data_IF_746013373484
#
_entry.id   IF_746013373484
#
_cell.length_a   1.000
_cell.length_b   1.000
_cell.length_c   1.000
_cell.angle_alpha   90.00
_cell.angle_beta   90.00
_cell.angle_gamma   90.00
#
_symmetry.space_group_name_H-M   'P 1'
#
loop_
_entity.id
_entity.type
_entity.pdbx_description
1 polymer ?
#
# COMPACT_ATOMS: atom_id res chain seq x y z
N UNK A 1 -41.46 -28.58 10.32
CA UNK A 1 -40.93 -27.40 9.80
C UNK A 1 -41.21 -26.24 10.47
N UNK A 2 -40.80 -25.32 11.45
CA UNK A 2 -40.75 -24.46 12.16
C UNK A 2 -40.51 -22.99 11.36
N UNK A 3 -41.87 -22.59 10.92
CA UNK A 3 -41.51 -21.15 10.11
C UNK A 3 -40.76 -19.95 11.05
N UNK A 4 -40.17 -19.86 10.71
CA UNK A 4 -39.85 -18.48 11.27
C UNK A 4 -40.67 -17.27 11.34
N UNK A 5 -40.69 -16.40 12.31
CA UNK A 5 -41.50 -15.32 11.98
C UNK A 5 -40.82 -14.22 10.68
N UNK A 6 -41.57 -13.53 10.34
CA UNK A 6 -40.67 -12.71 9.51
C UNK A 6 -39.80 -11.71 10.16
N UNK A 7 -38.61 -11.09 9.77
CA UNK A 7 -38.18 -9.74 10.68
C UNK A 7 -38.99 -8.56 10.58
N UNK A 8 -39.54 -7.81 11.70
CA UNK A 8 -39.72 -6.75 12.00
C UNK A 8 -39.06 -5.70 10.98
N UNK A 9 -40.16 -5.02 9.74
CA UNK A 9 -39.80 -3.73 8.61
C UNK A 9 -38.73 -2.91 9.71
N UNK A 10 -39.02 -2.54 10.53
CA UNK A 10 -37.82 -1.47 11.62
C UNK A 10 -36.39 -2.08 11.35
N UNK A 11 -36.40 -3.19 11.70
CA UNK A 11 -34.87 -3.79 11.84
C UNK A 11 -34.60 -3.98 10.70
N UNK A 12 -34.77 -4.02 9.02
CA UNK A 12 -34.44 -4.30 7.90
C UNK A 12 -34.36 -2.42 7.60
N UNK A 13 -35.08 -1.38 8.10
CA UNK A 13 -34.79 0.09 7.88
C UNK A 13 -33.42 0.46 8.82
N UNK A 14 -33.26 -0.36 10.04
CA UNK A 14 -31.86 0.11 10.75
C UNK A 14 -30.68 -0.17 10.19
N UNK A 15 -30.85 -1.74 9.67
CA UNK A 15 -29.83 -2.45 8.83
C UNK A 15 -29.95 -1.37 7.76
N UNK A 16 -30.19 -1.19 6.56
CA UNK A 16 -29.95 -0.33 5.46
C UNK A 16 -29.01 0.90 5.93
N UNK A 17 -29.70 1.73 6.66
CA UNK A 17 -29.43 3.06 7.30
C UNK A 17 -27.79 2.65 8.06
N UNK A 18 -27.89 1.88 8.90
CA UNK A 18 -26.69 1.41 9.31
C UNK A 18 -25.16 1.03 7.97
N UNK A 19 -25.69 -0.10 7.31
CA UNK A 19 -24.97 -0.07 6.19
C UNK A 19 -24.79 0.92 5.16
N UNK A 20 -25.59 2.32 4.98
CA UNK A 20 -25.45 3.67 4.07
C UNK A 20 -24.76 4.34 4.45
N UNK A 21 -24.77 4.86 6.18
CA UNK A 21 -23.63 4.96 7.06
C UNK A 21 -22.34 4.15 7.12
N UNK A 22 -22.25 3.18 7.49
CA UNK A 22 -20.76 2.32 6.97
C UNK A 22 -20.00 2.81 5.82
N UNK A 23 -20.81 2.87 4.56
CA UNK A 23 -20.16 2.89 3.21
C UNK A 23 -19.94 4.16 3.25
N UNK A 24 -20.89 5.31 3.38
CA UNK A 24 -20.83 6.76 3.67
C UNK A 24 -19.14 7.13 4.16
N UNK A 25 -18.65 6.45 5.32
CA UNK A 25 -17.76 6.22 5.99
C UNK A 25 -16.35 6.20 5.71
N UNK A 26 -16.24 4.74 4.89
CA UNK A 26 -15.46 4.31 4.49
C UNK A 26 -15.31 4.65 3.04
N UNK A 27 -16.41 5.80 1.76
CA UNK A 27 -16.41 6.84 0.90
C UNK A 27 -14.95 7.75 1.31
N UNK A 28 -15.99 8.34 2.48
CA UNK A 28 -14.92 9.49 3.11
C UNK A 28 -13.46 9.27 4.02
N UNK A 29 -13.22 8.08 4.18
CA UNK A 29 -12.06 7.76 4.83
C UNK A 29 -10.76 7.43 3.19
N UNK A 30 -11.73 6.84 2.30
CA UNK A 30 -10.90 6.77 0.67
C UNK A 30 -10.56 8.15 0.80
N UNK A 31 -11.66 9.13 0.47
CA UNK A 31 -11.12 10.27 0.15
C UNK A 31 -10.23 10.77 0.74
N UNK A 32 -9.81 10.65 2.37
CA UNK A 32 -8.71 10.96 3.44
C UNK A 32 -7.84 10.49 3.26
N UNK A 33 -7.83 9.51 2.42
CA UNK A 33 -6.38 8.09 1.97
C UNK A 33 -5.60 8.90 0.29
N UNK A 34 -6.45 8.79 -0.46
CA UNK A 34 -5.92 10.10 -1.31
C UNK A 34 -5.66 10.92 -0.81
N UNK A 35 -5.86 12.06 -0.38
CA UNK A 35 -5.55 13.25 -0.10
C UNK A 35 -4.36 13.25 0.22
N UNK A 36 -3.78 12.03 1.86
CA UNK A 36 -3.25 11.68 2.57
C UNK A 36 -2.05 11.37 1.67
N UNK A 37 -1.90 10.32 0.68
CA UNK A 37 -1.06 9.72 -0.15
C UNK A 37 -0.87 10.83 -1.51
N UNK A 38 -1.07 11.74 -1.97
CA UNK A 38 -0.73 12.49 -2.64
C UNK A 38 0.26 13.82 -2.17
N UNK A 39 -0.07 13.88 -0.96
CA UNK A 39 1.05 14.63 -0.45
C UNK A 39 1.94 14.36 0.48
N UNK A 40 2.08 12.71 0.45
CA UNK A 40 2.76 11.89 1.00
C UNK A 40 3.82 11.83 -0.24
N UNK A 41 3.43 11.40 -1.04
CA UNK A 41 3.86 10.99 -2.49
C UNK A 41 5.14 12.48 -2.71
N UNK A 42 4.56 13.62 -2.21
CA UNK A 42 5.12 14.78 -2.55
C UNK A 42 6.38 15.08 -1.63
N UNK A 43 6.00 14.58 -0.51
CA UNK A 43 6.91 15.06 0.48
C UNK A 43 8.52 14.31 0.81
N UNK A 44 9.52 16.03 0.01
CA UNK A 44 10.77 15.22 -0.01
C UNK A 44 11.73 13.97 1.11
N UNK A 45 11.40 14.66 2.30
CA UNK A 45 12.07 13.72 3.45
C UNK A 45 11.57 12.83 4.02
N UNK A 46 12.12 11.86 4.47
CA UNK A 46 12.28 10.87 5.26
C UNK A 46 10.85 10.95 6.19
N UNK A 47 9.90 9.95 5.99
CA UNK A 47 8.65 10.28 6.86
C UNK A 47 8.51 8.56 7.88
N UNK A 48 9.15 8.08 7.04
CA UNK A 48 9.20 6.61 7.86
C UNK A 48 10.28 6.30 7.92
N UNK A 49 10.75 5.52 9.42
CA UNK A 49 12.02 5.24 9.15
C UNK A 49 12.26 4.27 8.35
N UNK A 50 11.25 3.41 7.83
CA UNK A 50 11.88 2.05 7.04
C UNK A 50 12.54 2.74 5.32
N UNK A 51 11.78 3.85 4.97
CA UNK A 51 12.32 4.14 3.66
C UNK A 51 13.58 4.56 3.17
N UNK A 52 14.09 5.00 4.13
CA UNK A 52 15.70 4.94 3.97
C UNK A 52 16.30 3.56 3.35
N UNK A 53 15.97 2.75 4.18
CA UNK A 53 16.93 1.11 3.99
C UNK A 53 16.17 0.82 2.44
N UNK A 54 14.49 0.64 2.01
CA UNK A 54 14.31 0.58 0.78
C UNK A 54 14.94 1.83 -0.19
N UNK A 55 14.89 2.99 0.07
CA UNK A 55 15.77 3.56 -1.13
C UNK A 55 17.41 3.01 -1.24
N UNK A 56 17.62 2.81 -0.30
CA UNK A 56 19.21 2.16 -0.70
C UNK A 56 18.98 1.11 -1.41
N UNK A 57 18.38 -0.22 -0.92
CA UNK A 57 17.98 -1.33 -1.67
C UNK A 57 18.38 -0.89 -3.17
N UNK A 58 17.07 -0.45 -3.38
CA UNK A 58 16.66 0.05 -5.05
C UNK A 58 17.67 1.10 -5.60
N UNK A 59 18.61 1.85 -4.77
CA UNK A 59 19.63 2.40 -5.37
C UNK A 59 21.21 1.45 -5.89
N UNK A 60 20.86 0.10 -4.93
CA UNK A 60 22.01 -1.14 -4.66
C UNK A 60 21.42 -1.55 -6.07
N UNK A 61 20.45 -1.69 -6.23
CA UNK A 61 19.39 -2.92 -7.36
C UNK A 61 20.30 -1.59 -8.49
N UNK A 62 19.54 -0.83 -9.00
CA UNK A 62 20.05 0.36 -9.97
C UNK A 62 21.40 0.54 -10.57
N UNK A 63 22.47 0.05 -9.51
CA UNK A 63 24.10 0.06 -9.92
C UNK A 63 24.48 -1.43 -10.44
N UNK A 64 23.69 -2.74 -10.16
CA UNK A 64 23.89 -3.94 -10.09
C UNK A 64 24.44 -4.81 -8.76
N UNK A 65 24.78 -3.66 -7.90
CA UNK A 65 24.78 -4.58 -6.72
C UNK A 65 23.96 -5.15 -5.99
N UNK A 66 24.47 -5.91 -5.06
CA UNK A 66 23.69 -7.04 -4.64
C UNK A 66 23.27 -6.13 -2.88
N UNK A 67 21.86 -6.17 -2.41
CA UNK A 67 21.62 -5.72 -0.88
C UNK A 67 21.70 -6.80 0.42
N UNK A 68 22.24 -8.19 -0.33
CA UNK A 68 21.85 -8.78 0.50
C UNK A 68 23.53 -9.21 0.84
N UNK A 69 24.47 -8.29 2.00
CA UNK A 69 25.29 -8.28 2.14
C UNK A 69 25.42 -9.10 3.42
N UNK A 70 26.97 -9.12 3.92
CA UNK A 70 27.84 -9.64 5.20
C UNK A 70 27.03 -8.45 6.45
N UNK A 71 26.79 -8.40 7.36
CA UNK A 71 26.57 -7.72 8.03
C UNK A 71 27.90 -7.25 9.55
N UNK A 72 28.21 -9.06 9.57
CA UNK A 72 29.77 -8.23 10.52
C UNK A 72 30.91 -7.75 9.86
N UNK A 73 30.79 -6.98 8.47
CA UNK A 73 32.21 -6.42 7.80
C UNK A 73 31.26 -5.08 7.30
N UNK A 74 32.31 -4.04 7.45
CA UNK A 74 31.82 -2.31 7.21
C UNK A 74 31.35 -2.40 5.64
N UNK A 75 30.23 -1.88 4.99
CA UNK A 75 29.29 -0.89 6.10
C UNK A 75 28.51 -1.38 6.84
N UNK A 76 28.39 -2.66 7.68
CA UNK A 76 27.27 -3.24 8.24
C UNK A 76 26.20 -3.27 7.61
N UNK A 77 26.02 -3.54 6.63
CA UNK A 77 24.31 -3.53 5.97
C UNK A 77 24.09 -4.64 5.13
N UNK A 78 22.68 -5.26 5.08
CA UNK A 78 22.28 -6.17 4.75
C UNK A 78 20.77 -6.05 4.64
N UNK A 79 20.07 -6.02 3.03
CA UNK A 79 18.51 -6.10 3.14
C UNK A 79 18.33 -7.48 3.97
N UNK A 80 16.57 -7.07 4.82
CA UNK A 80 16.23 -8.69 5.13
C UNK A 80 14.44 -8.69 4.42
N UNK A 81 14.65 -7.77 3.13
CA UNK A 81 13.37 -7.88 2.66
C UNK A 81 13.56 -8.56 1.01
N UNK A 82 12.72 -9.21 0.90
CA UNK A 82 12.50 -9.65 -0.36
C UNK A 82 12.93 -8.75 -1.85
N UNK A 83 13.67 -9.04 -2.98
CA UNK A 83 14.08 -7.95 -4.03
C UNK A 83 13.06 -7.43 -4.90
N UNK A 84 11.61 -8.06 -5.29
CA UNK A 84 11.13 -7.63 -5.88
C UNK A 84 10.51 -5.88 -6.13
N UNK A 85 10.31 -5.58 -5.22
CA UNK A 85 9.82 -4.25 -4.87
C UNK A 85 10.81 -3.78 -5.50
N UNK A 86 12.06 -3.46 -4.56
CA UNK A 86 13.20 -2.76 -5.09
C UNK A 86 13.75 -2.91 -6.45
N UNK A 87 13.59 -3.91 -7.44
CA UNK A 87 13.94 -4.23 -8.91
C UNK A 87 12.80 -3.42 -9.59
N UNK A 88 11.77 -3.55 -8.96
CA UNK A 88 10.59 -2.69 -9.87
C UNK A 88 11.24 -1.47 -10.06
N UNK A 89 11.42 -0.68 -9.02
CA UNK A 89 11.61 0.52 -8.13
C UNK A 89 12.98 1.33 -8.73
N UNK A 90 14.32 -0.10 -9.19
CA UNK A 90 15.24 0.28 -9.90
C UNK A 90 15.36 1.78 -10.83
N UNK A 91 14.78 1.11 -11.97
CA UNK A 91 14.35 1.99 -13.44
C UNK A 91 14.45 3.62 -12.86
N UNK A 92 13.61 3.62 -12.05
CA UNK A 92 12.98 4.87 -11.33
C UNK A 92 14.29 5.79 -10.71
N UNK A 93 15.33 4.94 -10.58
CA UNK A 93 16.68 5.93 -9.95
C UNK A 93 17.35 6.14 -11.04
N UNK A 94 17.35 5.41 -12.17
CA UNK A 94 17.96 6.00 -13.12
C UNK A 94 17.12 7.02 -14.04
N UNK A 95 15.98 7.46 -14.06
CA UNK A 95 15.36 8.26 -14.56
C UNK A 95 15.09 9.65 -13.79
N UNK A 96 15.51 9.47 -12.36
CA UNK A 96 15.11 10.43 -11.44
C UNK A 96 15.98 11.00 -10.25
N UNK A 97 16.93 10.09 -10.08
CA UNK A 97 18.15 9.62 -8.74
C UNK A 97 17.31 9.02 -7.88
N UNK A 98 17.99 9.03 -6.80
CA UNK A 98 17.65 8.68 -4.99
C UNK A 98 16.64 9.95 -5.05
N UNK A 99 15.27 9.09 -4.99
CA UNK A 99 14.01 9.79 -4.38
C UNK A 99 12.88 9.15 -3.37
N UNK A 100 12.42 9.35 -2.82
CA UNK A 100 11.00 8.79 -1.85
C UNK A 100 10.17 8.15 -2.87
N UNK A 101 9.41 9.33 -3.74
CA UNK A 101 7.93 9.28 -4.19
C UNK A 101 7.59 8.24 -5.13
N UNK A 102 8.75 7.74 -5.81
CA UNK A 102 8.23 6.42 -6.96
C UNK A 102 8.23 5.46 -5.35
N UNK A 103 9.22 4.95 -4.47
CA UNK A 103 8.85 4.47 -3.46
C UNK A 103 7.04 4.21 -2.92
N UNK A 104 6.67 5.32 -2.57
CA UNK A 104 5.48 5.84 -2.41
C UNK A 104 4.17 5.51 -3.52
N UNK A 105 4.69 5.81 -4.63
CA UNK A 105 3.69 5.77 -5.66
C UNK A 105 3.56 3.80 -5.98
N UNK A 106 4.33 3.54 -5.98
CA UNK A 106 4.34 2.33 -6.12
C UNK A 106 3.66 1.54 -5.13
N UNK A 107 3.71 1.73 -3.66
CA UNK A 107 3.22 1.30 -2.78
C UNK A 107 1.90 1.39 -2.84
N UNK A 108 1.52 2.68 -2.92
CA UNK A 108 0.10 3.45 -3.18
C UNK A 108 -0.86 2.47 -4.38
N UNK A 109 -0.48 2.65 -5.71
CA UNK A 109 -0.33 1.81 -6.78
C UNK A 109 -0.64 0.21 -6.52
N UNK A 110 0.16 -0.42 -5.97
CA UNK A 110 0.02 -2.03 -4.65
C UNK A 110 -1.34 -2.11 -4.12
N UNK A 111 -1.99 -1.03 -3.54
CA UNK A 111 -3.28 -1.11 -2.65
C UNK A 111 -4.01 -1.17 -3.31
N UNK A 112 -4.41 -0.26 -4.40
CA UNK A 112 -5.36 -0.39 -5.10
C UNK A 112 -5.59 -1.69 -6.33
N UNK A 113 -4.53 -1.85 -6.72
CA UNK A 113 -4.09 -3.22 -7.58
C UNK A 113 -4.75 -4.48 -6.46
N UNK A 114 -3.92 -4.79 -5.42
CA UNK A 114 -4.65 -5.43 -4.32
C UNK A 114 -6.36 -5.18 -3.74
N UNK A 115 -6.68 -4.01 -3.72
CA UNK A 115 -8.14 -3.44 -3.50
C UNK A 115 -9.03 -4.35 -4.86
N UNK A 116 -8.50 -3.58 -5.59
CA UNK A 116 -9.27 -4.69 -7.26
C UNK A 116 -9.32 -5.37 -6.84
N UNK A 117 -8.12 -6.26 -7.12
CA UNK A 117 -8.04 -8.14 -6.93
C UNK A 117 -8.78 -8.70 -6.04
N UNK A 118 -8.94 -8.08 -4.38
CA UNK A 118 -9.98 -8.66 -3.78
C UNK A 118 -11.50 -8.52 -4.42
N UNK A 119 -11.68 -7.49 -4.95
CA UNK A 119 -13.41 -6.84 -5.41
C UNK A 119 -13.75 -7.55 -6.24
N UNK A 120 -12.67 -7.96 -7.55
CA UNK A 120 -12.99 -8.95 -8.27
C UNK A 120 -13.21 -10.33 -7.98
N UNK A 121 -12.17 -11.02 -6.87
CA UNK A 121 -12.46 -12.00 -6.57
C UNK A 121 -13.89 -12.30 -5.34
N UNK A 122 -14.90 -11.75 -4.97
CA UNK A 122 -15.42 -11.27 -4.50
C UNK A 122 -16.49 -11.18 -5.33
N UNK A 123 -16.52 -10.84 -6.57
CA UNK A 123 -17.99 -10.50 -7.32
C UNK A 123 -17.86 -11.46 -8.27
N UNK A 124 -16.64 -12.42 -8.97
CA UNK A 124 -16.56 -13.85 -9.68
C UNK A 124 -17.03 -14.80 -9.02
N UNK A 125 -17.11 -14.80 -7.53
CA UNK A 125 -17.76 -15.88 -6.75
C UNK A 125 -18.99 -15.40 -6.35
#
# INVERSE_FOLDING_TARGET
>A
MTEHPPTPLWLNRVHSLLMALALGLLLFHLGVYFVYAANLIQFPYDYDQGEGFELVDTVMFSRGEWPYQNTDMYPFYSSNYPPLYHVIAAPFVWFFGPAYWYGRLLSFLSTLVTAAAIAYAVYRD
#
